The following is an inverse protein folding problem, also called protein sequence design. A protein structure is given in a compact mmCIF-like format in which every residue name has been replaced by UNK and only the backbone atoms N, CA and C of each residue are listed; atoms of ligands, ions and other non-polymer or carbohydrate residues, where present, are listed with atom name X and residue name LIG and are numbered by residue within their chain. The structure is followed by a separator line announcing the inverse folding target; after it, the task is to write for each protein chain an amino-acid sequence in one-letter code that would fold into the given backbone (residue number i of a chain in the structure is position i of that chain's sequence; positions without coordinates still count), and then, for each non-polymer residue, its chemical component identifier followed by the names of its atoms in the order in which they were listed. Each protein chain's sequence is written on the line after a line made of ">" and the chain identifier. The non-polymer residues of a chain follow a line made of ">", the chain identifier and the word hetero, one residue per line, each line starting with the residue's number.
data_IF_320878905469
#
_entry.id   IF_320878905469
#
_cell.length_a   1.000
_cell.length_b   1.000
_cell.length_c   1.000
_cell.angle_alpha   90.00
_cell.angle_beta   90.00
_cell.angle_gamma   90.00
#
_symmetry.space_group_name_H-M   'P 1'
#
loop_
_entity.id
_entity.type
_entity.pdbx_description
1 polymer ?
#
# COMPACT_ATOMS: atom_id res chain seq x y z
N UNK A 1 -9.19 -20.01 -6.43
CA UNK A 1 -8.61 -19.42 -7.43
C UNK A 1 -8.12 -17.71 -7.09
N UNK A 2 -8.93 -16.70 -6.68
CA UNK A 2 -8.76 -15.70 -5.94
C UNK A 2 -7.93 -15.62 -4.79
N UNK A 3 -7.80 -16.74 -3.36
CA UNK A 3 -7.64 -16.78 -2.46
C UNK A 3 -6.18 -16.74 -2.42
N UNK A 4 -5.33 -17.65 -3.39
CA UNK A 4 -4.14 -17.37 -4.49
C UNK A 4 -4.12 -15.96 -4.47
N UNK A 5 -4.82 -15.71 -5.90
CA UNK A 5 -4.11 -14.26 -6.19
C UNK A 5 -3.91 -13.30 -5.23
N UNK A 6 -4.74 -13.66 -3.90
CA UNK A 6 -4.46 -12.05 -2.76
C UNK A 6 -3.18 -12.31 -1.98
N UNK A 7 -2.71 -14.00 -1.84
CA UNK A 7 -1.37 -14.15 -1.65
C UNK A 7 -0.51 -13.60 -2.22
N UNK A 8 -0.65 -13.69 -3.82
CA UNK A 8 0.78 -13.30 -4.38
C UNK A 8 0.37 -11.93 -4.01
N UNK A 9 -0.32 -11.02 -4.07
CA UNK A 9 -0.30 -9.71 -4.08
C UNK A 9 -0.15 -9.20 -2.39
N UNK A 10 -0.41 -9.97 -1.45
CA UNK A 10 0.56 -10.01 -0.15
C UNK A 10 2.41 -10.01 -0.28
N UNK A 11 2.28 -11.11 -0.80
CA UNK A 11 3.85 -11.61 -1.08
C UNK A 11 4.60 -10.54 -2.00
N UNK A 12 4.25 -9.89 -3.15
CA UNK A 12 4.89 -8.35 -3.34
C UNK A 12 4.59 -7.76 -3.32
N UNK A 13 3.89 -7.18 -1.99
CA UNK A 13 3.48 -5.55 -1.62
C UNK A 13 4.41 -6.17 -0.17
N UNK A 14 4.91 -7.15 0.32
CA UNK A 14 5.72 -7.79 1.66
C UNK A 14 7.21 -7.09 1.08
N UNK A 15 7.44 -7.84 -0.14
CA UNK A 15 8.66 -7.41 -0.75
C UNK A 15 8.79 -6.21 -1.58
N UNK A 16 7.90 -5.19 -1.62
CA UNK A 16 8.02 -3.83 -2.21
C UNK A 16 8.76 -3.06 -1.24
N UNK A 17 8.16 -3.11 0.03
CA UNK A 17 9.40 -2.52 0.97
C UNK A 17 11.00 -2.48 1.03
N UNK A 18 11.22 -4.02 0.96
CA UNK A 18 12.71 -4.14 0.66
C UNK A 18 13.45 -3.43 -0.52
N UNK A 19 12.45 -4.07 -1.68
CA UNK A 19 12.76 -3.73 -3.06
C UNK A 19 13.21 -1.63 -2.86
N UNK A 20 11.91 -1.15 -2.29
CA UNK A 20 12.15 0.41 -1.77
C UNK A 20 13.34 0.94 -1.38
N UNK A 21 13.64 0.18 -0.53
CA UNK A 21 14.53 0.30 0.61
C UNK A 21 16.34 0.43 -0.22
N UNK A 22 16.45 -0.99 -1.05
CA UNK A 22 17.30 -1.26 -1.56
C UNK A 22 17.93 -0.26 -2.71
N UNK A 23 16.84 0.61 -3.44
CA UNK A 23 16.84 2.11 -4.00
C UNK A 23 17.42 3.15 -3.58
N UNK A 24 16.64 3.19 -2.23
CA UNK A 24 17.16 4.62 -1.25
C UNK A 24 18.23 4.31 -0.97
N UNK A 25 18.90 3.15 -0.56
CA UNK A 25 20.30 3.09 -0.30
C UNK A 25 21.22 3.57 -1.37
N UNK A 26 20.95 3.24 -2.46
CA UNK A 26 21.87 3.75 -3.58
C UNK A 26 21.77 5.50 -3.71
N UNK A 27 21.05 6.05 -2.76
CA UNK A 27 20.65 7.89 -2.96
C UNK A 27 20.29 7.90 -3.99
N UNK A 28 18.87 7.20 -4.29
CA UNK A 28 18.52 7.92 -5.09
C UNK A 28 17.28 8.89 -4.74
N UNK A 29 17.04 10.55 -5.53
CA UNK A 29 15.87 10.93 -5.01
C UNK A 29 14.69 10.56 -5.07
N UNK A 30 13.59 11.14 -4.00
CA UNK A 30 12.86 9.93 -3.64
C UNK A 30 11.50 10.49 -5.09
N UNK A 31 12.01 11.67 -5.26
CA UNK A 31 10.91 12.15 -6.55
C UNK A 31 11.09 10.88 -8.04
N UNK A 32 12.46 11.07 -8.15
CA UNK A 32 13.40 10.21 -9.10
C UNK A 32 12.74 9.05 -9.22
N UNK A 33 12.86 8.49 -7.94
CA UNK A 33 12.83 6.96 -7.94
C UNK A 33 10.79 6.47 -8.05
N UNK A 34 10.27 7.20 -7.48
CA UNK A 34 8.54 6.94 -7.49
C UNK A 34 8.15 7.14 -8.55
N UNK A 35 8.62 8.21 -9.54
CA UNK A 35 8.30 9.02 -10.87
C UNK A 35 8.76 8.06 -12.23
N UNK A 36 9.99 7.49 -11.75
CA UNK A 36 10.63 6.25 -12.80
C UNK A 36 9.86 5.20 -12.29
N UNK A 37 9.54 4.91 -11.49
CA UNK A 37 8.42 3.62 -11.29
C UNK A 37 7.13 3.69 -11.58
N UNK A 38 6.31 4.98 -11.55
CA UNK A 38 5.32 5.17 -12.39
C UNK A 38 5.28 4.94 -13.80
N UNK A 39 6.13 6.28 -14.62
CA UNK A 39 6.20 5.86 -16.08
C UNK A 39 6.36 4.57 -16.29
N UNK A 40 7.36 3.43 -15.98
CA UNK A 40 7.49 1.84 -15.98
C UNK A 40 6.50 1.55 -15.95
N UNK A 41 5.60 1.22 -14.29
CA UNK A 41 3.78 0.85 -14.74
C UNK A 41 3.35 1.31 -15.35
N UNK A 42 3.17 2.62 -15.77
CA UNK A 42 1.86 3.22 -16.84
C UNK A 42 2.22 2.66 -18.15
N UNK A 43 3.46 2.73 -18.53
CA UNK A 43 3.71 2.11 -19.63
C UNK A 43 3.69 0.69 -19.80
N UNK A 44 3.68 -0.10 -19.04
CA UNK A 44 3.62 -1.32 -19.05
C UNK A 44 2.21 -1.83 -18.99
N UNK A 45 1.35 -1.29 -17.49
CA UNK A 45 0.17 -1.58 -17.44
C UNK A 45 -0.60 -1.31 -18.93
N UNK A 46 -0.15 0.10 -19.69
CA UNK A 46 -1.09 0.66 -21.21
C UNK A 46 -0.78 -1.03 -21.54
N UNK A 47 0.40 -0.68 -22.24
CA UNK A 47 0.63 -1.88 -23.27
C UNK A 47 -0.04 -3.18 -23.37
N UNK A 48 -0.03 -4.02 -22.03
CA UNK A 48 -0.85 -5.15 -21.60
C UNK A 48 -2.58 -4.37 -21.76
N UNK A 49 -3.01 -3.94 -21.48
CA UNK A 49 -4.29 -3.34 -21.12
C UNK A 49 -4.91 -3.04 -22.58
N UNK A 50 -3.97 -2.75 -23.62
CA UNK A 50 -4.43 -2.75 -24.80
C UNK A 50 -3.88 -3.62 -25.73
N UNK A 51 -2.82 -4.43 -25.47
CA UNK A 51 -3.00 -5.53 -26.35
C UNK A 51 -3.79 -6.57 -26.02
N UNK A 52 -4.99 -6.58 -24.72
CA UNK A 52 -5.35 -7.45 -24.48
C UNK A 52 -6.69 -7.04 -24.71
N UNK A 53 -7.17 -5.87 -25.02
CA UNK A 53 -8.28 -5.58 -25.17
C UNK A 53 -9.43 -5.33 -24.30
N UNK A 54 -8.63 -4.74 -22.89
CA UNK A 54 -9.38 -4.60 -21.73
C UNK A 54 -9.15 -3.33 -21.37
N UNK A 55 -8.57 -2.46 -21.69
CA UNK A 55 -8.93 -1.11 -21.23
C UNK A 55 -10.03 -0.29 -21.66
N UNK A 56 -10.68 0.45 -20.88
CA UNK A 56 -12.25 0.57 -21.33
C UNK A 56 -12.01 2.06 -21.27
N UNK A 57 -12.98 3.28 -21.77
CA UNK A 57 -13.05 4.62 -22.05
C UNK A 57 -13.41 5.07 -20.37
N UNK A 58 -12.99 5.87 -20.03
CA UNK A 58 -13.61 6.82 -19.06
C UNK A 58 -14.37 7.45 -19.23
N UNK A 59 -15.70 7.17 -18.60
CA UNK A 59 -17.19 7.84 -19.07
C UNK A 59 -16.99 9.24 -18.62
N UNK A 60 -17.43 10.13 -19.67
CA UNK A 60 -17.61 11.45 -18.73
C UNK A 60 -18.52 11.89 -17.76
N UNK A 61 -17.79 12.70 -16.78
CA UNK A 61 -18.33 12.42 -15.34
C UNK A 61 -17.23 11.92 -14.59
N UNK A 62 -16.76 10.57 -14.78
CA UNK A 62 -16.02 9.55 -14.00
C UNK A 62 -15.01 10.27 -13.51
N UNK A 63 -14.35 10.82 -14.61
CA UNK A 63 -12.76 11.46 -14.59
C UNK A 63 -12.55 11.73 -13.24
N UNK A 64 -13.30 12.59 -12.45
CA UNK A 64 -13.16 13.12 -10.93
C UNK A 64 -12.71 11.92 -9.88
N UNK A 65 -13.38 11.06 -10.45
CA UNK A 65 -13.27 9.85 -9.12
C UNK A 65 -11.92 9.11 -9.72
N UNK A 66 -11.21 8.95 -10.79
CA UNK A 66 -10.05 8.80 -11.15
C UNK A 66 -9.29 9.01 -10.64
N UNK A 67 -9.47 10.50 -10.75
CA UNK A 67 -8.05 11.33 -10.39
C UNK A 67 -8.40 11.74 -8.85
N UNK A 68 -9.77 11.68 -8.06
CA UNK A 68 -9.35 11.36 -6.83
C UNK A 68 -8.86 10.00 -5.99
N UNK A 69 -8.94 9.30 -6.86
CA UNK A 69 -8.43 7.92 -6.44
C UNK A 69 -6.74 8.03 -6.55
N UNK A 70 -6.48 8.84 -7.45
CA UNK A 70 -4.84 8.81 -7.91
C UNK A 70 -4.19 10.03 -6.87
N UNK A 71 -4.89 10.90 -6.61
CA UNK A 71 -4.48 11.86 -5.49
C UNK A 71 -4.18 11.05 -3.95
N UNK A 72 -5.30 10.03 -3.50
CA UNK A 72 -5.04 9.16 -2.20
C UNK A 72 -3.94 7.96 -2.94
N UNK A 73 -4.12 7.21 -3.68
CA UNK A 73 -3.31 6.21 -3.64
C UNK A 73 -3.31 6.32 -5.61
N UNK A 74 -1.90 6.55 -5.85
CA UNK A 74 -0.62 6.03 -5.53
C UNK A 74 0.43 7.83 -5.05
N UNK A 75 -0.76 8.69 -5.28
CA UNK A 75 -0.24 10.21 -4.65
C UNK A 75 0.47 9.89 -3.52
N UNK A 76 -0.58 10.14 -2.65
CA UNK A 76 -0.29 10.31 -1.14
C UNK A 76 0.45 9.50 -0.62
N UNK A 77 -0.35 8.32 -0.78
CA UNK A 77 0.25 6.94 -0.33
C UNK A 77 1.87 7.16 -0.26
N UNK A 78 2.39 7.15 -1.77
CA UNK A 78 3.55 6.80 -2.29
C UNK A 78 4.78 7.73 -1.65
N UNK A 79 3.93 9.09 -1.25
CA UNK A 79 4.99 10.30 -0.97
C UNK A 79 5.44 9.40 0.84
N UNK A 80 4.16 9.19 1.70
CA UNK A 80 3.96 9.14 2.97
C UNK A 80 4.75 8.03 2.99
N UNK A 81 4.50 6.43 2.13
CA UNK A 81 5.57 5.43 2.04
C UNK A 81 7.24 5.72 2.26
N UNK A 82 7.55 6.44 0.92
CA UNK A 82 8.51 6.13 0.72
C UNK A 82 9.80 7.56 1.53
N UNK A 83 8.81 8.35 1.30
CA UNK A 83 9.40 9.46 2.54
C UNK A 83 9.61 8.57 4.01
N UNK A 84 8.65 8.37 4.28
CA UNK A 84 8.53 7.54 5.54
C UNK A 84 9.86 6.64 5.75
N UNK A 85 9.64 5.43 4.55
CA UNK A 85 10.95 4.91 4.81
C UNK A 85 12.31 5.39 4.71
N UNK A 86 12.64 6.21 3.93
CA UNK A 86 13.39 6.74 3.52
C UNK A 86 14.26 7.27 5.16
N UNK A 87 12.80 8.28 5.89
CA UNK A 87 13.48 8.63 7.59
C UNK A 87 13.77 7.35 8.31
N UNK A 88 13.11 6.37 8.51
CA UNK A 88 13.12 5.35 9.37
C UNK A 88 14.00 4.29 8.93
N UNK A 89 14.46 4.29 7.92
CA UNK A 89 15.32 3.34 7.45
C UNK A 89 15.00 1.48 7.82
N UNK A 90 13.76 1.47 8.25
CA UNK A 90 13.14 0.22 8.48
C UNK A 90 12.00 -0.38 7.76
N UNK A 91 12.13 -1.41 6.85
CA UNK A 91 10.98 -1.25 5.61
C UNK A 91 10.20 -2.73 6.77
N UNK A 92 10.17 -3.27 7.63
CA UNK A 92 9.53 -3.74 8.66
C UNK A 92 8.67 -2.67 9.46
N UNK A 93 8.91 -1.52 10.00
CA UNK A 93 8.42 -0.80 10.20
C UNK A 93 7.61 0.27 10.11
N UNK A 94 7.86 0.51 8.51
CA UNK A 94 6.72 0.71 6.78
C UNK A 94 5.80 -0.56 6.91
N UNK A 95 6.07 -1.44 6.68
CA UNK A 95 4.59 -2.32 6.99
C UNK A 95 4.09 -2.47 8.04
N UNK A 96 4.87 -2.65 8.91
CA UNK A 96 3.79 -3.11 10.04
C UNK A 96 2.71 -1.45 10.22
N UNK A 97 3.02 -0.46 10.32
CA UNK A 97 2.36 0.73 10.17
C UNK A 97 1.12 0.60 9.08
N UNK A 98 1.73 0.42 7.85
CA UNK A 98 0.67 0.44 6.35
C UNK A 98 0.02 -0.97 6.39
N UNK A 99 -0.19 -1.75 7.45
CA UNK A 99 -0.72 -3.21 7.80
C UNK A 99 -2.10 -2.64 8.88
N UNK A 100 -1.89 -1.75 9.31
CA UNK A 100 -2.76 -1.11 10.32
C UNK A 100 -4.44 -0.58 9.33
N UNK A 101 -3.79 -0.01 7.96
CA UNK A 101 -4.86 0.71 7.12
C UNK A 101 -6.47 -0.15 7.43
N UNK A 102 -6.59 -1.42 7.31
CA UNK A 102 -7.59 -2.02 8.01
C UNK A 102 -8.41 -1.65 9.00
N UNK A 103 -7.75 -0.99 10.08
CA UNK A 103 -7.91 -0.73 11.66
C UNK A 103 -8.78 1.02 11.08
N UNK A 104 -7.52 1.55 10.48
CA UNK A 104 -8.28 3.29 10.40
C UNK A 104 -9.33 3.78 8.86
N UNK A 105 -9.55 2.45 8.15
CA UNK A 105 -10.86 2.27 7.34
C UNK A 105 -11.88 1.81 8.44
N UNK A 106 -11.92 0.82 9.34
CA UNK A 106 -13.12 0.81 10.42
C UNK A 106 -13.26 2.16 11.29
N UNK A 107 -12.61 2.46 11.39
CA UNK A 107 -12.42 4.01 12.43
C UNK A 107 -12.96 4.86 11.36
N UNK A 108 -12.82 5.31 10.24
CA UNK A 108 -13.50 5.86 9.04
C UNK A 108 -14.79 5.59 8.85
N UNK A 109 -14.70 4.63 8.33
CA UNK A 109 -16.17 4.01 8.93
C UNK A 109 -17.37 4.10 9.80
N UNK A 110 -16.58 4.36 11.08
CA UNK A 110 -17.38 4.53 12.45
C UNK A 110 -17.99 6.35 12.20
N UNK A 111 -17.16 7.22 12.37
CA UNK A 111 -17.04 8.44 12.24
C UNK A 111 -17.96 8.95 11.39
N UNK A 112 -17.52 8.75 9.77
CA UNK A 112 -17.80 9.20 8.92
C UNK A 112 -19.18 9.03 7.83
N UNK A 113 -18.93 7.18 8.26
CA UNK A 113 -20.63 6.47 7.76
C UNK A 113 -21.80 6.04 8.94
N UNK A 114 -21.17 6.63 9.76
CA UNK A 114 -21.98 5.56 11.37
C UNK A 114 -22.16 4.62 11.29
N UNK A 115 -21.42 3.82 10.59
CA UNK A 115 -21.07 2.13 11.13
C UNK A 115 -21.28 1.09 12.34
N UNK A 116 -21.57 0.61 13.07
CA UNK A 116 -21.64 -0.33 14.16
C UNK A 116 -20.84 -0.61 14.19
N UNK A 117 -19.88 -0.75 15.26
CA UNK A 117 -18.25 -1.42 15.81
C UNK A 117 -18.90 -2.50 16.53
N UNK A 118 -18.91 -3.71 16.59
CA UNK A 118 -18.94 -4.78 17.52
C UNK A 118 -17.86 -4.70 18.23
N UNK A 119 -17.64 -5.34 19.47
CA UNK A 119 -17.27 -5.33 20.73
C UNK A 119 -16.22 -5.96 20.42
N UNK A 120 -15.57 -6.90 19.25
CA UNK A 120 -14.32 -7.43 19.17
C UNK A 120 -13.64 -6.89 18.29
N UNK A 121 -14.51 -5.66 17.11
CA UNK A 121 -14.20 -4.63 16.20
C UNK A 121 -13.17 -3.95 17.43
N UNK A 122 -13.63 -3.09 18.65
CA UNK A 122 -13.12 -2.43 19.50
C UNK A 122 -12.23 -2.57 20.13
N UNK A 123 -12.29 -4.39 20.22
CA UNK A 123 -10.68 -4.66 21.01
C UNK A 123 -9.34 -4.80 20.24
N UNK A 124 -10.14 -5.43 18.59
CA UNK A 124 -9.46 -5.20 17.80
C UNK A 124 -8.35 -4.60 17.48
N UNK A 125 -9.01 -3.08 17.60
CA UNK A 125 -8.64 -2.12 17.20
C UNK A 125 -7.61 -1.25 18.17
N UNK A 126 -7.86 -2.09 19.25
CA UNK A 126 -6.90 -2.01 20.23
C UNK A 126 -6.09 -2.00 20.57
N UNK A 127 -5.86 -3.96 20.25
CA UNK A 127 -4.79 -4.71 20.86
C UNK A 127 -3.89 -4.35 19.37
N UNK A 128 -4.30 -4.31 18.02
CA UNK A 128 -3.34 -3.64 16.65
C UNK A 128 -2.66 -2.43 17.32
N UNK A 129 -3.31 -1.75 17.86
CA UNK A 129 -2.57 -0.23 17.87
C UNK A 129 -1.78 -0.61 19.36
N UNK A 130 -2.08 -1.49 20.44
CA UNK A 130 -1.24 -1.65 21.69
C UNK A 130 -0.09 -2.54 20.74
N UNK A 131 -0.07 -3.56 19.79
CA UNK A 131 0.89 -4.31 19.16
C UNK A 131 1.82 -3.72 18.37
N UNK A 132 1.29 -2.13 17.89
CA UNK A 132 2.21 -1.30 17.01
C UNK A 132 2.99 -0.59 17.92
N UNK A 133 2.51 -0.13 19.06
CA UNK A 133 3.39 0.82 19.59
C UNK A 133 4.32 0.04 20.52
N UNK A 134 4.07 -1.55 20.95
CA UNK A 134 5.02 -1.90 21.83
C UNK A 134 5.91 -2.61 20.74
N UNK A 135 5.57 -2.50 19.00
CA UNK A 135 6.75 -2.98 18.29
C UNK A 135 8.02 -1.52 18.43
N UNK A 136 7.47 -0.30 18.74
CA UNK A 136 8.16 0.80 17.94
C UNK A 136 8.91 1.43 19.88
N UNK A 137 8.41 1.07 20.78
CA UNK A 137 8.87 1.27 22.09
C UNK A 137 9.92 0.36 22.74
N UNK A 138 9.77 -1.21 21.45
CA UNK A 138 10.88 -1.98 22.05
C UNK A 138 11.92 -1.57 21.01
N UNK A 139 11.60 -1.73 19.91
CA UNK A 139 12.84 -1.13 18.80
C UNK A 139 13.75 -0.07 19.47
N UNK A 140 13.23 0.62 20.19
CA UNK A 140 14.14 1.77 21.41
C UNK A 140 14.95 2.75 20.02
N UNK A 141 14.29 3.11 19.49
CA UNK A 141 14.60 4.31 18.42
C UNK A 141 13.64 5.64 18.62
N UNK A 142 13.27 6.26 19.57
CA UNK A 142 12.37 7.09 19.98
C UNK A 142 13.13 9.06 19.74
N UNK A 143 14.34 8.70 18.88
CA UNK A 143 14.62 10.35 18.61
C UNK A 143 13.66 10.88 17.76
N UNK A 144 13.43 12.47 17.40
CA UNK A 144 12.79 12.95 16.85
C UNK A 144 12.58 12.86 15.68
N UNK A 145 13.68 12.33 14.78
CA UNK A 145 13.68 12.49 13.45
C UNK A 145 12.56 11.06 13.05
N UNK A 146 12.64 9.85 13.89
CA UNK A 146 12.22 8.67 13.69
C UNK A 146 10.97 8.74 13.68
N UNK A 147 10.42 9.36 15.12
CA UNK A 147 9.09 9.75 15.03
C UNK A 147 8.77 10.78 13.97
N UNK A 148 9.10 11.26 13.51
CA UNK A 148 8.42 12.23 12.15
C UNK A 148 8.32 11.32 11.03
N UNK A 149 9.32 10.36 11.11
CA UNK A 149 9.25 9.26 10.07
C UNK A 149 7.71 8.76 9.98
N UNK A 150 7.53 8.41 11.21
CA UNK A 150 6.61 7.24 11.57
C UNK A 150 5.26 8.28 11.17
N UNK A 151 5.05 9.65 11.08
CA UNK A 151 4.44 10.51 11.54
C UNK A 151 3.77 10.60 9.70
N UNK A 152 4.78 10.68 8.73
CA UNK A 152 5.06 10.58 7.50
C UNK A 152 4.54 8.98 7.19
N UNK A 153 4.78 8.36 7.58
CA UNK A 153 3.61 7.15 7.48
C UNK A 153 2.41 7.07 7.86
N UNK A 154 1.77 7.91 8.04
CA UNK A 154 0.30 7.95 8.54
C UNK A 154 -0.38 8.65 7.24
N UNK A 155 0.68 9.32 6.42
CA UNK A 155 0.48 9.81 5.02
C UNK A 155 -0.40 8.65 4.00
N UNK A 156 0.36 7.51 3.94
CA UNK A 156 0.01 6.32 3.44
C UNK A 156 -1.57 5.94 4.03
N UNK A 157 -1.20 5.54 5.15
CA UNK A 157 -2.11 5.04 5.58
C UNK A 157 -3.37 5.43 5.43
N UNK A 158 -3.70 7.36 5.57
CA UNK A 158 -4.87 8.11 5.05
C UNK A 158 -4.85 7.39 3.05
N UNK A 159 -3.77 7.79 2.66
CA UNK A 159 -3.74 7.46 1.31
C UNK A 159 -4.89 6.42 1.00
N UNK A 160 -4.32 5.29 1.46
CA UNK A 160 -4.73 4.16 1.18
C UNK A 160 -6.56 3.96 1.61
N UNK A 161 -6.54 4.31 2.88
CA UNK A 161 -7.49 4.29 3.68
C UNK A 161 -8.78 5.21 2.23
N UNK A 162 -8.65 6.52 1.96
CA UNK A 162 -9.49 7.14 0.56
C UNK A 162 -9.49 6.10 -1.12
N UNK A 163 -8.26 5.82 -1.23
CA UNK A 163 -8.25 4.87 -2.10
C UNK A 163 -9.47 3.84 -2.55
N UNK A 164 -9.03 2.59 -1.43
CA UNK A 164 -9.47 1.61 -1.41
C UNK A 164 -11.28 1.81 -0.97
N UNK A 165 -11.82 2.87 -0.99
CA UNK A 165 -13.26 3.90 -0.98
C UNK A 165 -13.97 3.82 -1.81
N UNK A 166 -13.11 4.51 -3.08
CA UNK A 166 -13.16 5.18 -4.94
C UNK A 166 -12.87 4.08 -5.20
N UNK A 167 -11.86 3.03 -4.96
CA UNK A 167 -11.71 1.76 -6.04
C UNK A 167 -13.04 1.39 -5.73
N UNK A 168 -13.73 0.77 -4.81
CA UNK A 168 -14.93 -0.18 -5.01
C UNK A 168 -16.38 0.53 -5.54
N UNK A 169 -15.93 1.97 -5.31
CA UNK A 169 -17.07 2.98 -6.24
C UNK A 169 -16.89 2.76 -7.69
N UNK A 170 -15.84 2.76 -8.15
CA UNK A 170 -15.37 2.37 -9.77
C UNK A 170 -15.86 0.85 -9.93
N UNK A 171 -15.16 -0.05 -9.19
CA UNK A 171 -16.34 -1.07 -9.62
C UNK A 171 -17.09 -1.39 -9.80
N UNK A 172 -18.36 -1.12 -8.99
CA UNK A 172 -19.63 -0.71 -8.96
C UNK A 172 -20.22 -0.09 -9.89
N UNK A 173 -19.45 0.87 -10.80
CA UNK A 173 -19.75 1.53 -11.36
C UNK A 173 -19.71 0.62 -13.11
N UNK A 174 -18.71 -0.39 -12.81
CA UNK A 174 -18.31 -1.16 -13.89
C UNK A 174 -17.25 -1.38 -14.73
N UNK A 175 -16.17 -0.90 -14.32
CA UNK A 175 -14.85 -0.55 -14.20
C UNK A 175 -14.46 -1.68 -14.15
N UNK A 176 -13.50 -2.60 -15.14
CA UNK A 176 -13.17 -3.56 -14.74
C UNK A 176 -11.53 -2.93 -13.87
N UNK A 177 -10.79 -4.24 -13.31
CA UNK A 177 -9.60 -3.93 -12.62
C UNK A 177 -8.26 -3.50 -13.19
N UNK A 178 -8.16 -3.99 -14.65
CA UNK A 178 -6.98 -3.57 -15.41
C UNK A 178 -7.40 -1.85 -15.78
N UNK A 179 -8.51 -1.49 -16.04
CA UNK A 179 -8.80 0.04 -16.75
C UNK A 179 -8.51 0.88 -15.45
N UNK A 180 -9.13 0.33 -14.20
CA UNK A 180 -8.82 0.84 -12.93
C UNK A 180 -7.35 1.64 -12.39
N UNK A 181 -7.02 0.28 -12.40
CA UNK A 181 -5.44 0.46 -12.45
C UNK A 181 -4.82 0.77 -13.53
N UNK A 182 -4.88 1.07 -14.28
CA UNK A 182 -3.92 1.56 -15.91
C UNK A 182 -4.33 2.95 -15.43
N UNK A 183 -5.81 3.55 -15.64
CA UNK A 183 -5.89 5.01 -15.43
C UNK A 183 -4.92 5.23 -14.32
N UNK A 184 -5.24 4.59 -13.31
CA UNK A 184 -4.51 4.93 -12.34
C UNK A 184 -2.98 5.30 -11.70
N UNK A 185 -2.41 4.71 -12.64
CA UNK A 185 -0.73 4.64 -12.82
C UNK A 185 -0.59 5.76 -14.06
N UNK A 186 -1.62 6.07 -15.31
CA UNK A 186 -1.01 6.95 -15.97
C UNK A 186 -1.51 7.92 -15.55
N UNK A 187 -2.40 8.45 -14.59
CA UNK A 187 -2.59 10.17 -13.98
C UNK A 187 -1.46 10.08 -12.60
N UNK A 188 -1.02 9.17 -12.77
CA UNK A 188 -0.22 9.17 -11.42
C UNK A 188 1.32 9.67 -11.79
N UNK A 189 1.94 9.20 -13.47
CA UNK A 189 2.55 9.79 -13.97
C UNK A 189 2.55 11.79 -13.74
N UNK A 190 1.46 12.31 -14.65
CA UNK A 190 1.14 13.30 -14.28
C UNK A 190 1.57 14.14 -12.60
N UNK A 191 1.17 13.36 -11.46
CA UNK A 191 0.92 13.84 -10.35
C UNK A 191 2.12 13.80 -9.89
N UNK A 192 3.47 12.84 -10.02
CA UNK A 192 4.80 12.92 -9.35
C UNK A 192 5.78 13.51 -10.91
N UNK A 193 5.48 13.77 -12.08
CA UNK A 193 6.37 14.75 -13.13
C UNK A 193 6.69 16.19 -12.18
N UNK A 194 4.95 16.99 -11.76
CA UNK A 194 5.52 18.07 -10.97
C UNK A 194 6.23 18.00 -9.84
N UNK A 195 6.36 17.46 -9.01
CA UNK A 195 7.52 17.15 -8.01
C UNK A 195 8.57 17.05 -8.27
N UNK A 196 8.61 15.92 -9.04
CA UNK A 196 10.46 15.11 -10.08
C UNK A 196 10.61 16.72 -10.61
N UNK A 197 10.48 17.36 -11.72
CA UNK A 197 10.35 18.67 -11.94
C UNK A 197 11.17 19.45 -11.45
N UNK A 198 10.36 19.58 -9.97
CA UNK A 198 10.65 20.78 -9.02
C UNK A 198 12.12 20.83 -8.12
N UNK A 199 11.80 19.55 -7.66
CA UNK A 199 12.96 18.87 -6.59
C UNK A 199 13.95 17.94 -7.10
N UNK A 200 14.04 17.28 -8.04
CA UNK A 200 15.07 16.32 -8.62
C UNK A 200 15.64 16.60 -9.92
N UNK A 201 15.36 17.45 -10.88
CA UNK A 201 15.33 17.38 -12.45
C UNK A 201 17.10 17.81 -12.18
N UNK A 202 16.77 18.49 -11.61
CA UNK A 202 18.36 19.46 -11.97
C UNK A 202 19.63 18.49 -11.37
N UNK A 203 19.32 18.00 -10.55
CA UNK A 203 19.96 16.43 -10.10
C UNK A 203 20.14 15.14 -10.73
N UNK A 204 19.42 15.16 -11.66
CA UNK A 204 19.03 13.76 -12.23
C UNK A 204 20.59 13.37 -12.91
N UNK A 205 20.44 12.12 -12.88
CA UNK A 205 21.98 11.76 -13.62
C UNK A 205 21.42 9.85 -14.00
N UNK A 206 21.80 9.85 -15.48
CA UNK A 206 21.97 8.61 -16.04
C UNK A 206 22.41 7.07 -14.75
N UNK A 207 23.19 7.63 -13.64
CA UNK A 207 23.62 6.64 -13.09
C UNK A 207 22.12 5.86 -12.06
N UNK A 208 21.13 6.92 -12.32
CA UNK A 208 19.79 5.98 -11.43
C UNK A 208 19.29 5.29 -12.59
N UNK A 209 19.32 5.37 -13.65
CA UNK A 209 19.02 3.72 -14.56
C UNK A 209 20.44 2.46 -14.77
N UNK A 210 21.27 2.97 -13.95
CA UNK A 210 22.46 1.41 -13.93
C UNK A 210 21.45 0.45 -13.24
N UNK A 211 21.69 -0.61 -14.23
CA UNK A 211 21.24 -1.91 -13.21
C UNK A 211 21.21 -2.11 -11.96
N UNK A 212 21.84 -1.89 -10.79
CA UNK A 212 21.47 -1.89 -9.17
C UNK A 212 20.45 -1.54 -9.18
N UNK A 213 20.20 -0.04 -9.35
CA UNK A 213 18.78 0.71 -9.37
C UNK A 213 17.73 0.44 -10.07
N UNK A 214 17.77 0.18 -11.61
CA UNK A 214 16.82 -0.08 -12.29
C UNK A 214 15.95 -1.47 -12.36
N UNK A 215 16.76 -2.74 -11.58
CA UNK A 215 16.28 -3.74 -11.38
C UNK A 215 15.12 -3.72 -10.08
N UNK A 216 15.74 -3.51 -9.18
CA UNK A 216 14.64 -3.37 -7.90
C UNK A 216 13.57 -2.47 -8.47
N UNK A 217 13.58 -0.87 -9.16
CA UNK A 217 12.21 -0.38 -9.79
C UNK A 217 11.65 -1.01 -10.29
N UNK A 218 11.99 -1.58 -11.40
CA UNK A 218 11.40 -3.02 -12.76
C UNK A 218 10.14 -3.64 -12.10
N UNK A 219 11.05 -4.47 -10.28
CA UNK A 219 10.28 -5.44 -9.62
C UNK A 219 8.92 -4.66 -9.31
N UNK A 220 9.34 -3.53 -8.92
CA UNK A 220 8.59 -2.76 -8.10
C UNK A 220 6.98 -1.92 -8.98
N UNK A 221 7.70 -2.12 -10.56
CA UNK A 221 6.74 -1.53 -11.09
C UNK A 221 5.79 -2.26 -12.31
N UNK A 222 6.75 -3.69 -12.06
CA UNK A 222 6.06 -4.73 -12.78
C UNK A 222 4.98 -5.93 -11.77
N UNK A 223 5.27 -5.87 -11.17
CA UNK A 223 5.03 -6.92 -9.84
C UNK A 223 4.23 -6.02 -8.65
N UNK A 224 4.91 -5.26 -7.93
CA UNK A 224 4.32 -4.27 -7.19
C UNK A 224 2.71 -3.85 -7.62
N UNK A 225 3.43 -2.63 -8.69
CA UNK A 225 2.40 -1.97 -9.16
C UNK A 225 1.48 -2.20 -10.21
N UNK A 226 2.28 -3.57 -10.94
CA UNK A 226 1.48 -3.77 -12.18
C UNK A 226 0.32 -5.30 -11.81
N UNK A 227 0.95 -6.62 -11.23
CA UNK A 227 0.65 -7.46 -10.99
C UNK A 227 -0.44 -7.54 -9.54
N UNK A 228 0.40 -7.03 -8.78
CA UNK A 228 -0.26 -7.14 -7.43
C UNK A 228 -1.96 -5.50 -7.03
N UNK A 229 -1.32 -4.62 -7.92
CA UNK A 229 -2.60 -4.08 -8.16
C UNK A 229 -3.91 -4.88 -8.32
N UNK A 230 -3.40 -4.96 -9.89
CA UNK A 230 -4.55 -6.03 -10.75
C UNK A 230 -5.58 -6.77 -9.84
N UNK A 231 -4.24 -7.31 -9.51
CA UNK A 231 -4.70 -8.92 -9.07
C UNK A 231 -5.50 -8.60 -7.44
N UNK A 232 -5.27 -7.48 -7.21
CA UNK A 232 -5.64 -7.17 -5.68
C UNK A 232 -7.21 -6.08 -6.00
N UNK A 233 -7.46 -5.51 -7.47
CA UNK A 233 -8.68 -5.03 -7.71
C UNK A 233 -9.52 -5.95 -7.77
N UNK A 234 -8.94 -6.93 -8.91
CA UNK A 234 -9.69 -8.34 -9.36
C UNK A 234 -10.39 -8.90 -8.23
N UNK A 235 -9.75 -9.05 -6.93
CA UNK A 235 -9.87 -9.77 -5.81
C UNK A 235 -11.32 -8.95 -4.69
N UNK A 236 -10.88 -7.47 -4.97
CA UNK A 236 -11.84 -6.59 -4.25
C UNK A 236 -13.64 -6.68 -5.30
N UNK A 237 -13.17 -6.77 -6.75
CA UNK A 237 -14.50 -7.59 -7.69
C UNK A 237 -15.45 -8.80 -7.26
N UNK A 238 -14.33 -9.96 -7.16
CA UNK A 238 -14.79 -11.31 -7.06
C UNK A 238 -15.29 -11.90 -5.83
N UNK A 239 -14.37 -11.15 -4.70
CA UNK A 239 -14.38 -11.99 -3.08
C UNK A 239 -14.98 -10.80 -2.44
N UNK A 240 -15.32 -9.73 -2.70
CA UNK A 240 -15.69 -8.71 -1.85
C UNK A 240 -14.58 -7.86 -1.23
N UNK A 241 -14.44 -6.46 -1.22
CA UNK A 241 -13.63 -5.60 0.02
C UNK A 241 -13.73 -6.36 1.38
N UNK A 242 -14.28 -6.36 2.09
CA UNK A 242 -14.07 -7.10 3.41
C UNK A 242 -12.74 -8.39 3.36
N UNK A 243 -13.57 -9.76 2.75
CA UNK A 243 -13.00 -10.75 2.38
C UNK A 243 -11.12 -10.36 1.58
N UNK A 244 -11.22 -9.29 1.30
CA UNK A 244 -9.69 -9.04 0.59
C UNK A 244 -8.82 -8.27 1.36
N UNK A 245 -9.38 -7.65 1.85
CA UNK A 245 -8.57 -6.71 3.37
C UNK A 245 -7.74 -7.41 4.49
N UNK A 246 -9.19 -8.64 4.64
CA UNK A 246 -8.28 -9.40 5.55
C UNK A 246 -7.06 -9.89 5.57
N UNK A 247 -6.63 -9.92 4.41
CA UNK A 247 -5.28 -10.47 3.95
C UNK A 247 -4.18 -9.81 4.38
N UNK A 248 -4.32 -8.12 4.42
CA UNK A 248 -3.43 -7.11 3.80
C UNK A 248 -2.33 -7.38 5.25
N UNK A 249 -2.50 -7.89 6.61
CA UNK A 249 -1.89 -7.49 7.39
C UNK A 249 -0.63 -9.16 7.48
N UNK A 250 -0.93 -9.41 6.44
CA UNK A 250 0.18 -10.87 6.25
C UNK A 250 1.63 -10.16 5.54
N UNK A 251 0.81 -8.77 4.86
CA UNK A 251 2.09 -7.81 4.34
C UNK A 251 3.80 -7.61 4.97
N UNK A 252 3.11 -7.53 6.45
CA UNK A 252 3.93 -7.08 7.75
C UNK A 252 4.49 -8.20 7.65
N UNK A 253 4.04 -9.66 8.07
CA UNK A 253 4.83 -10.95 8.22
C UNK A 253 5.68 -10.99 7.04
N UNK A 254 5.53 -11.06 6.08
CA UNK A 254 6.08 -11.38 4.59
C UNK A 254 7.27 -9.94 4.72
N UNK A 255 7.07 -8.73 4.56
CA UNK A 255 8.05 -7.63 4.98
C UNK A 255 9.52 -8.10 6.07
N UNK A 256 9.14 -8.70 7.74
CA UNK A 256 9.40 -8.83 8.44
C UNK A 256 10.64 -10.03 8.55
N UNK A 257 9.76 -10.97 7.44
CA UNK A 257 10.89 -12.31 7.50
C UNK A 257 11.90 -12.23 6.76
N UNK A 258 11.26 -11.32 5.20
CA UNK A 258 11.90 -11.20 4.12
C UNK A 258 13.06 -10.16 4.42
N UNK A 259 12.81 -9.01 5.35
CA UNK A 259 13.89 -8.42 5.92
C UNK A 259 15.13 -8.64 6.74
N UNK A 260 14.65 -9.57 7.64
CA UNK A 260 15.64 -11.07 8.29
C UNK A 260 16.16 -12.12 8.11
N UNK A 261 15.54 -12.04 6.61
CA UNK A 261 16.55 -13.08 5.71
C UNK A 261 17.58 -12.24 5.18
N UNK A 262 17.09 -11.28 4.66
CA UNK A 262 17.99 -10.62 3.82
C UNK A 262 19.14 -9.43 4.26
N UNK A 263 19.13 -9.77 5.59
CA UNK A 263 19.76 -8.85 6.31
C UNK A 263 19.64 -7.01 6.69
N UNK A 264 18.38 -6.52 5.80
CA UNK A 264 17.98 -5.27 5.84
C UNK A 264 17.83 -4.88 6.97
N UNK A 265 17.04 -5.89 8.20
CA UNK A 265 16.46 -5.44 9.86
C UNK A 265 16.81 -6.04 10.39
N UNK A 266 16.88 -5.53 11.45
CA UNK A 266 17.68 -6.29 13.00
C UNK A 266 16.65 -6.09 14.04
N UNK A 267 15.86 -7.11 13.97
CA UNK A 267 14.27 -7.42 14.88
C UNK A 267 14.71 -8.30 16.29
N UNK A 268 14.74 -7.15 17.29
CA UNK A 268 14.40 -8.10 18.59
C UNK A 268 13.34 -9.11 18.81
N UNK A 269 13.78 -10.46 19.42
CA UNK A 269 12.53 -11.27 19.53
C UNK A 269 10.99 -10.91 20.19
N UNK A 270 11.15 -10.15 20.96
CA UNK A 270 10.33 -8.86 21.56
C UNK A 270 9.93 -8.01 20.46
N UNK A 271 9.73 -7.72 19.32
CA UNK A 271 9.24 -6.62 18.50
C UNK A 271 8.62 -8.08 17.24
N UNK A 272 9.39 -9.01 17.43
CA UNK A 272 8.21 -9.67 16.40
C UNK A 272 7.15 -10.29 17.47
N UNK A 273 7.33 -10.53 18.48
CA UNK A 273 5.56 -10.39 19.50
C UNK A 273 4.74 -9.58 19.34
N UNK A 274 5.03 -7.96 18.97
CA UNK A 274 4.77 -6.70 19.15
C UNK A 274 3.94 -6.86 17.36
N UNK A 275 4.34 -7.26 16.55
CA UNK A 275 4.29 -7.56 14.87
C UNK A 275 2.65 -8.60 15.25
N UNK A 276 3.24 -10.02 16.04
CA UNK A 276 2.21 -10.67 16.20
C UNK A 276 0.79 -10.66 16.82
N UNK A 277 0.74 -9.50 17.73
CA UNK A 277 -0.12 -9.22 18.30
C UNK A 277 -0.70 -7.78 17.63
N UNK A 278 -0.33 -7.09 16.89
CA UNK A 278 -0.48 -6.29 15.78
C UNK A 278 -1.40 -6.69 14.68
N UNK A 279 -0.86 -7.49 14.00
CA UNK A 279 -1.62 -8.14 13.03
C UNK A 279 -3.11 -8.95 13.52
N UNK A 280 -2.57 -9.97 14.85
CA UNK A 280 -3.81 -10.31 15.44
C UNK A 280 -5.14 -9.63 15.50
N UNK A 281 -4.81 -8.46 16.24
CA UNK A 281 -5.60 -7.22 16.48
C UNK A 281 -6.32 -6.32 15.00
N UNK A 282 -5.70 -6.37 14.33
CA UNK A 282 -5.92 -6.35 12.45
C UNK A 282 -6.98 -6.96 12.21
N UNK A 283 -6.89 -8.48 12.14
CA UNK A 283 -7.69 -9.83 12.25
C UNK A 283 -9.23 -9.26 12.96
N UNK A 284 -8.81 -9.69 14.35
CA UNK A 284 -9.88 -9.19 15.11
C UNK A 284 -10.57 -7.83 14.60
N UNK A 285 -10.00 -7.04 14.39
CA UNK A 285 -10.60 -5.80 13.82
C UNK A 285 -11.52 -5.91 12.92
N UNK A 286 -10.87 -6.66 11.86
CA UNK A 286 -12.07 -7.00 10.75
C UNK A 286 -12.94 -8.21 10.53
N UNK A 287 -13.23 -8.59 12.25
CA UNK A 287 -13.75 -9.94 12.46
C UNK A 287 -15.40 -9.72 12.25
N UNK A 288 -16.63 -9.65 10.99
CA UNK A 288 -17.38 -9.37 11.08
C UNK A 288 -17.99 -11.01 10.82
N UNK A 289 -18.99 -10.93 12.03
CA UNK A 289 -19.68 -11.93 12.39
C UNK A 289 -20.75 -11.68 11.48
N UNK A 290 -21.23 -12.76 10.53
CA UNK A 290 -22.26 -12.62 9.62
C UNK A 290 -23.54 -13.22 10.00
N UNK A 291 -24.24 -11.71 10.12
CA UNK A 291 -25.50 -11.66 10.93
C UNK A 291 -26.40 -12.74 9.82
N UNK A 292 -26.99 -13.80 10.45
CA UNK A 292 -27.83 -14.89 9.42
C UNK A 292 -28.90 -13.56 9.85
N UNK A 293 -29.56 -13.32 8.56
CA UNK A 293 -30.92 -12.36 8.28
C UNK A 293 -31.84 -13.44 8.29
N UNK A 294 -32.30 -13.71 9.49
CA UNK A 294 -33.23 -14.60 9.01
C UNK A 294 -34.53 -13.68 8.69
N UNK A 295 -34.16 -14.01 7.06
CA UNK A 295 -35.87 -13.25 6.80
C UNK A 295 -36.90 -14.26 6.78
N UNK A 296 -37.50 -14.07 8.01
CA UNK A 296 -39.29 -15.30 8.00
C UNK A 296 -39.74 -14.44 7.59
#
# INVERSE_FOLDING_TARGET
>A
MWYLAILVTVFFWGMSFLWSDAVLDQNVPVYTFIFTRKVLAATCLTLFSLLTGRLQRIRKGDLKWFVAMTAFEPFLYFLGETFGLKITGSPTLCSVIIATIPVFTLIVGQIFFHEKLSTLNRIGIFVAVAGVIGFILIGGSLHTQYLYGIAVLFLAVIGSTGYTAICKKLIDKGYNAFTIVTWQFILAVGFFLVPFLIFDASNWTPAYLAWPVLKPILELAVLCSGVAFVLYAACVDHIGMTRTVVFLPLVAIVSAVASLILGQDTLKPAQMVGIVVAMAGVVMAQYTKSVETNEA
#
